data_IF_194014205982
#
_entry.id   IF_194014205982
#
_cell.length_a   1.000
_cell.length_b   1.000
_cell.length_c   1.000
_cell.angle_alpha   90.00
_cell.angle_beta   90.00
_cell.angle_gamma   90.00
#
_symmetry.space_group_name_H-M   'P 1'
#
loop_
_entity.id
_entity.type
_entity.pdbx_description
1 polymer ?
#
# COMPACT_ATOMS: atom_id res chain seq x y z
N UNK A 1 3.52 8.71 11.65
CA UNK A 1 3.21 10.41 12.30
C UNK A 1 3.92 11.43 11.42
N UNK A 2 5.47 11.54 11.68
CA UNK A 2 6.02 12.48 10.81
C UNK A 2 6.04 12.35 9.70
N UNK A 3 6.20 11.77 8.41
CA UNK A 3 6.18 11.38 6.94
C UNK A 3 5.06 12.19 6.47
N UNK A 4 3.71 12.05 6.98
CA UNK A 4 2.71 12.72 5.98
C UNK A 4 2.94 14.34 6.53
N UNK A 5 3.82 15.03 7.22
CA UNK A 5 3.92 16.37 7.40
C UNK A 5 4.61 17.06 6.13
N UNK A 6 5.31 16.62 5.84
CA UNK A 6 6.22 17.28 4.81
C UNK A 6 5.35 17.20 3.65
N UNK A 7 4.25 16.39 3.20
CA UNK A 7 3.06 16.36 2.49
C UNK A 7 1.84 17.22 2.53
N UNK A 8 1.58 17.61 3.95
CA UNK A 8 0.57 18.58 4.75
C UNK A 8 1.01 19.54 4.58
N UNK A 9 2.19 20.23 4.85
CA UNK A 9 2.90 21.62 4.00
C UNK A 9 2.97 21.76 3.04
N UNK A 10 3.35 21.10 2.04
CA UNK A 10 3.30 21.76 0.65
C UNK A 10 1.75 21.46 0.14
N UNK A 11 0.89 20.66 0.91
CA UNK A 11 -0.86 20.58 0.63
C UNK A 11 -1.23 22.27 1.16
N UNK A 12 -0.44 22.85 2.16
CA UNK A 12 -1.01 23.88 2.75
C UNK A 12 -0.70 25.00 1.90
N UNK A 13 0.12 25.34 0.92
CA UNK A 13 0.89 26.02 -0.26
C UNK A 13 0.20 25.80 -1.51
N UNK A 14 -0.86 25.06 -1.46
CA UNK A 14 -1.39 24.99 -2.95
C UNK A 14 -2.70 25.03 -2.36
N UNK A 15 -2.79 25.44 -3.89
CA UNK A 15 -4.29 25.64 -4.25
C UNK A 15 -5.28 24.35 -3.69
N UNK A 16 -6.44 24.52 -3.35
CA UNK A 16 -7.18 23.22 -2.88
C UNK A 16 -7.20 22.19 -4.23
N UNK A 17 -7.46 22.26 -5.28
CA UNK A 17 -6.93 21.26 -6.68
C UNK A 17 -6.25 21.25 -6.47
N UNK A 18 -4.90 21.83 -6.75
CA UNK A 18 -3.55 21.08 -6.86
C UNK A 18 -3.08 20.06 -5.91
N UNK A 19 -3.61 20.26 -4.67
CA UNK A 19 -3.57 19.44 -3.51
C UNK A 19 -4.36 17.83 -3.78
N UNK A 20 -5.19 18.06 -4.48
CA UNK A 20 -6.29 17.10 -4.53
C UNK A 20 -5.25 16.05 -5.74
N UNK A 21 -5.15 16.33 -6.79
CA UNK A 21 -4.05 15.89 -7.64
C UNK A 21 -2.71 15.60 -7.32
N UNK A 22 -2.14 16.13 -6.10
CA UNK A 22 -0.41 15.42 -6.24
C UNK A 22 -1.25 13.92 -4.66
N UNK A 23 -2.39 13.92 -4.08
CA UNK A 23 -2.68 13.43 -3.42
C UNK A 23 -3.20 11.93 -4.28
N UNK A 24 -3.66 12.16 -5.49
CA UNK A 24 -4.20 11.25 -6.05
C UNK A 24 -3.06 10.68 -7.24
N UNK A 25 -1.69 11.38 -7.31
CA UNK A 25 -0.67 10.92 -8.06
C UNK A 25 0.44 10.25 -6.95
N UNK A 26 0.21 10.18 -5.30
CA UNK A 26 0.82 9.11 -4.57
C UNK A 26 0.06 8.23 -4.50
N UNK A 27 -1.30 8.06 -4.49
CA UNK A 27 -1.82 7.03 -4.36
C UNK A 27 -2.08 5.87 -5.44
N UNK A 28 -1.35 6.80 -6.44
CA UNK A 28 -1.34 5.72 -7.72
C UNK A 28 0.15 4.97 -7.60
N UNK A 29 1.09 5.25 -6.92
CA UNK A 29 2.40 5.05 -7.11
C UNK A 29 2.12 4.09 -5.68
N UNK A 30 1.70 4.21 -4.78
CA UNK A 30 1.45 3.74 -3.47
C UNK A 30 0.59 2.13 -4.34
N UNK A 31 -0.13 2.04 -4.98
CA UNK A 31 -1.10 1.11 -5.25
C UNK A 31 -0.15 0.24 -6.54
N UNK A 32 0.68 1.05 -7.44
CA UNK A 32 1.71 0.23 -8.12
C UNK A 32 2.59 -0.49 -7.49
N UNK A 33 3.44 0.17 -6.21
CA UNK A 33 4.31 -0.41 -5.41
C UNK A 33 3.21 -1.72 -4.34
N UNK A 34 2.53 -1.31 -4.23
CA UNK A 34 1.70 -2.82 -3.56
C UNK A 34 1.00 -3.72 -4.15
N UNK A 35 1.12 -3.54 -5.69
CA UNK A 35 0.72 -4.85 -6.52
C UNK A 35 1.93 -5.10 -6.71
N UNK A 36 3.10 -4.70 -6.80
CA UNK A 36 4.29 -5.50 -7.70
C UNK A 36 4.92 -6.18 -6.68
N UNK A 37 5.55 -5.09 -5.60
CA UNK A 37 6.04 -5.42 -4.46
C UNK A 37 5.25 -6.57 -3.23
N UNK A 38 3.99 -6.12 -2.81
CA UNK A 38 3.61 -6.58 -2.20
C UNK A 38 2.47 -8.58 -2.36
N UNK A 39 2.04 -8.08 -3.67
CA UNK A 39 1.33 -9.09 -4.11
C UNK A 39 1.72 -10.15 -4.86
N UNK A 40 2.44 -9.58 -6.02
CA UNK A 40 3.23 -10.48 -6.84
C UNK A 40 4.69 -10.79 -6.29
N UNK A 41 5.63 -10.00 -5.76
CA UNK A 41 6.88 -9.99 -4.50
C UNK A 41 6.28 -10.96 -3.37
N UNK A 42 5.38 -10.99 -3.44
CA UNK A 42 4.88 -11.67 -2.21
C UNK A 42 4.42 -12.86 -2.16
N UNK A 43 3.54 -13.11 -2.85
CA UNK A 43 3.50 -14.30 -3.80
C UNK A 43 5.06 -15.41 -3.81
N UNK A 44 5.59 -14.93 -4.77
CA UNK A 44 7.14 -15.66 -4.62
C UNK A 44 8.21 -15.61 -3.52
N UNK A 45 7.85 -15.02 -2.22
CA UNK A 45 8.17 -15.23 -1.07
C UNK A 45 7.87 -16.30 -0.56
N UNK A 46 6.15 -16.03 -0.65
CA UNK A 46 5.34 -17.82 -0.17
C UNK A 46 5.98 -18.82 -1.03
N UNK A 47 5.93 -18.63 -2.06
CA UNK A 47 6.19 -19.90 -3.40
C UNK A 47 7.79 -20.38 -2.54
N UNK A 48 8.66 -20.15 -2.49
CA UNK A 48 9.72 -20.11 -2.14
C UNK A 48 9.84 -20.14 -0.76
N UNK A 49 8.97 -20.05 0.60
CA UNK A 49 9.15 -20.23 1.81
C UNK A 49 8.11 -21.90 1.93
N UNK A 50 7.67 -22.07 0.75
CA UNK A 50 6.70 -23.32 0.62
C UNK A 50 7.95 -24.63 0.68
N UNK A 51 8.35 -23.95 -0.72
CA UNK A 51 9.95 -24.82 -1.31
C UNK A 51 10.93 -25.52 -0.03
N UNK A 52 11.24 -24.25 0.54
CA UNK A 52 12.73 -24.79 1.50
C UNK A 52 11.74 -25.67 2.48
N UNK A 53 10.50 -25.47 3.00
CA UNK A 53 10.12 -26.56 3.88
C UNK A 53 10.29 -26.12 5.71
N UNK A 54 10.90 -25.04 5.67
CA UNK A 54 12.00 -24.43 6.82
C UNK A 54 10.24 -24.69 7.73
N UNK A 55 10.62 -24.71 9.00
CA UNK A 55 9.77 -24.09 10.14
C UNK A 55 10.38 -23.30 10.84
N UNK A 56 9.68 -22.20 11.30
CA UNK A 56 10.26 -20.81 12.05
C UNK A 56 11.10 -21.17 13.25
N UNK A 57 12.61 -21.30 13.27
CA UNK A 57 13.32 -21.53 14.50
C UNK A 57 12.86 -20.80 15.75
N UNK A 58 11.66 -19.72 15.49
CA UNK A 58 11.45 -18.96 16.99
C UNK A 58 9.73 -19.05 16.64
N UNK A 59 9.47 -19.25 15.84
CA UNK A 59 7.73 -19.47 15.92
C UNK A 59 7.13 -20.43 15.76
N UNK A 60 7.86 -21.64 15.32
CA UNK A 60 7.65 -23.42 14.88
C UNK A 60 6.34 -23.02 14.27
N UNK A 61 6.00 -22.46 13.89
CA UNK A 61 5.31 -22.23 12.18
C UNK A 61 6.30 -22.24 10.76
N UNK A 62 5.03 -23.00 9.90
CA UNK A 62 5.73 -22.87 8.76
C UNK A 62 5.65 -21.43 8.32
N UNK A 63 7.16 -20.90 7.83
CA UNK A 63 6.99 -19.77 7.00
C UNK A 63 5.87 -18.79 5.78
N UNK A 64 5.79 -20.32 5.21
CA UNK A 64 4.62 -20.33 4.16
C UNK A 64 3.39 -19.32 4.62
N UNK A 65 2.92 -19.66 5.39
CA UNK A 65 2.01 -19.09 6.30
C UNK A 65 1.74 -17.65 7.25
N UNK A 66 3.54 -17.56 7.63
CA UNK A 66 3.43 -16.21 8.01
C UNK A 66 3.49 -15.09 6.88
N UNK A 67 4.35 -15.57 5.54
CA UNK A 67 4.31 -14.41 4.45
C UNK A 67 3.16 -14.11 3.92
N UNK A 68 2.06 -15.31 3.86
CA UNK A 68 0.94 -14.93 3.04
C UNK A 68 0.49 -13.21 4.27
N UNK A 69 0.94 -13.24 5.24
CA UNK A 69 0.52 -11.57 5.84
C UNK A 69 1.07 -10.37 4.53
N UNK A 70 1.79 -10.47 3.80
CA UNK A 70 2.55 -9.77 2.50
C UNK A 70 1.39 -9.35 1.38
N UNK A 71 1.13 -10.22 0.87
CA UNK A 71 0.23 -10.29 0.10
C UNK A 71 -1.36 -9.72 0.53
N UNK A 72 -1.63 -10.12 1.30
CA UNK A 72 -2.86 -9.56 2.38
C UNK A 72 -2.90 -8.19 2.56
N UNK A 73 -1.94 -7.73 3.34
CA UNK A 73 -1.62 -6.65 3.64
C UNK A 73 -1.45 -5.46 2.18
N UNK A 74 -0.52 -6.26 1.13
CA UNK A 74 -0.43 -5.54 -0.38
C UNK A 74 -2.37 -5.00 -0.55
N UNK A 75 -3.32 -6.02 -0.57
CA UNK A 75 -4.66 -6.31 -1.02
C UNK A 75 -4.97 -5.17 -0.33
N UNK A 76 -5.13 -4.92 1.34
CA UNK A 76 -5.31 -4.34 2.27
C UNK A 76 -4.86 -2.51 1.31
N UNK A 77 -3.91 -2.12 1.74
CA UNK A 77 -3.41 -1.18 0.99
C UNK A 77 -3.59 -0.66 -0.22
N UNK A 78 -3.92 -1.72 -1.42
CA UNK A 78 -4.90 -1.14 -2.86
C UNK A 78 -6.26 -0.75 -2.77
N UNK A 79 -6.80 -1.41 -1.46
CA UNK A 79 -8.02 -0.57 -1.01
C UNK A 79 -8.37 0.05 -0.15
N UNK A 80 -7.58 0.57 0.33
CA UNK A 80 -7.48 1.79 0.89
C UNK A 80 -6.99 3.02 -0.21
N UNK A 81 -5.79 2.51 -0.96
CA UNK A 81 -5.67 3.37 -2.08
C UNK A 81 -6.70 3.74 -2.86
N UNK A 82 -7.58 2.85 -3.60
CA UNK A 82 -8.48 3.07 -4.21
C UNK A 82 -9.68 3.80 -3.48
N UNK A 83 -9.93 3.69 -2.38
CA UNK A 83 -11.25 4.47 -1.53
C UNK A 83 -10.68 5.69 -1.60
N UNK A 84 -9.44 6.02 -1.11
CA UNK A 84 -9.25 7.76 -0.91
C UNK A 84 -9.01 8.50 -2.25
N UNK A 85 -8.64 7.38 -3.17
CA UNK A 85 -9.03 8.21 -4.94
C UNK A 85 -10.05 8.61 -5.26
N UNK A 86 -11.14 7.91 -4.82
CA UNK A 86 -12.94 8.04 -4.76
C UNK A 86 -13.10 8.66 -4.07
N UNK A 87 -12.33 9.07 -2.92
CA UNK A 87 -13.20 10.57 -2.41
C UNK A 87 -12.22 11.69 -2.91
N UNK A 88 -11.23 11.72 -3.14
CA UNK A 88 -10.56 12.81 -3.92
C UNK A 88 -11.19 13.25 -4.96
N UNK A 89 -11.88 12.10 -5.82
CA UNK A 89 -12.59 12.81 -7.09
C UNK A 89 -13.96 12.77 -6.76
N UNK A 90 -14.62 12.57 -5.93
CA UNK A 90 -15.66 13.14 -4.71
C UNK A 90 -16.16 14.57 -4.42
N UNK A 91 -14.66 15.27 -3.79
CA UNK A 91 -14.35 16.21 -3.32
C UNK A 91 -13.84 17.27 -4.21
N UNK A 92 -13.41 16.96 -5.16
CA UNK A 92 -13.58 17.67 -6.88
C UNK A 92 -14.46 18.30 -7.47
N UNK A 93 -15.57 17.15 -7.10
CA UNK A 93 -16.81 17.59 -8.06
C UNK A 93 -17.61 18.50 -6.94
N UNK A 94 -17.64 18.58 -5.91
CA UNK A 94 -18.50 19.54 -4.87
C UNK A 94 -17.81 20.94 -4.56
N UNK A 95 -17.20 20.94 -5.46
CA UNK A 95 -16.22 22.57 -5.55
C UNK A 95 -16.58 23.02 -7.17
#
# INVERSE_FOLDING_TARGET
LKKHLAIDLLAQKLPAASVLTLDSFIQIIITVFAVIFMIYGGNIVVEKAQHVGQISPVLKWPMDKVYWVMPVSGLILVWYSVMNIIDNYRKRNFH
#
